data_IF_376494770403
#
_entry.id   IF_376494770403
#
_cell.length_a   1.000
_cell.length_b   1.000
_cell.length_c   1.000
_cell.angle_alpha   90.00
_cell.angle_beta   90.00
_cell.angle_gamma   90.00
#
_symmetry.space_group_name_H-M   'P 1'
#
loop_
_entity.id
_entity.type
_entity.pdbx_description
1 polymer ?
#
# COMPACT_ATOMS: atom_id res chain seq x y z
N UNK A 1 6.89 -5.02 -18.36
CA UNK A 1 7.07 -3.98 -17.62
C UNK A 1 5.59 -4.19 -16.29
N UNK A 2 6.27 -4.08 -15.40
CA UNK A 2 5.50 -4.76 -13.71
C UNK A 2 4.87 -3.24 -13.63
N UNK A 3 3.66 -3.29 -12.69
CA UNK A 3 3.35 -2.32 -12.41
C UNK A 3 4.16 -2.27 -10.57
N UNK A 4 4.13 -0.47 -10.55
CA UNK A 4 5.06 -0.02 -9.28
C UNK A 4 3.74 0.22 -8.17
N UNK A 5 4.35 -0.16 -6.98
CA UNK A 5 3.61 0.61 -5.88
C UNK A 5 4.78 1.62 -4.71
N UNK A 6 4.09 2.58 -4.63
CA UNK A 6 4.17 3.31 -3.62
C UNK A 6 3.64 3.96 -2.77
N UNK A 7 3.44 3.10 -1.47
CA UNK A 7 2.86 3.65 0.02
C UNK A 7 2.97 4.89 1.03
N UNK A 8 2.35 5.32 0.89
CA UNK A 8 2.30 6.39 1.52
C UNK A 8 1.47 7.13 2.55
N UNK A 9 2.09 8.10 4.00
CA UNK A 9 0.84 8.62 4.42
C UNK A 9 0.96 10.43 4.34
N UNK A 10 -0.30 10.82 4.06
CA UNK A 10 -1.11 12.04 4.06
C UNK A 10 -2.14 12.43 5.03
N UNK A 11 -2.40 13.63 5.64
CA UNK A 11 -3.01 14.25 6.30
C UNK A 11 -4.65 14.06 5.77
N UNK A 12 -4.89 14.73 4.16
CA UNK A 12 -5.87 14.96 3.45
C UNK A 12 -5.34 14.60 1.21
N UNK A 13 -6.82 14.38 1.20
CA UNK A 13 -6.50 13.86 -0.47
C UNK A 13 -6.02 15.82 -1.29
N UNK A 14 -6.02 16.94 -0.35
CA UNK A 14 -5.16 17.87 -0.72
C UNK A 14 -3.83 17.90 -0.76
N UNK A 15 -3.36 17.77 0.13
CA UNK A 15 -1.93 17.45 0.43
C UNK A 15 -1.65 16.40 -0.25
N UNK A 16 -1.41 15.32 -0.95
CA UNK A 16 -1.57 14.45 -1.89
C UNK A 16 -1.84 14.90 -3.48
N UNK A 17 -2.42 15.76 -3.29
CA UNK A 17 -2.83 16.72 -4.75
C UNK A 17 -1.34 17.88 -4.83
N UNK A 18 -1.22 18.28 -4.03
CA UNK A 18 0.35 19.02 -4.01
C UNK A 18 1.67 18.40 -4.11
N UNK A 19 1.33 17.07 -3.24
CA UNK A 19 2.74 16.24 -3.46
C UNK A 19 3.11 15.40 -4.85
N UNK A 20 1.47 14.94 -5.56
CA UNK A 20 1.61 14.99 -7.20
C UNK A 20 2.04 15.88 -7.81
N UNK A 21 1.32 16.86 -7.90
CA UNK A 21 1.90 18.08 -8.64
C UNK A 21 3.53 18.56 -8.15
N UNK A 22 3.88 19.01 -6.87
CA UNK A 22 5.46 19.15 -6.91
C UNK A 22 6.62 18.12 -7.23
N UNK A 23 5.65 16.68 -7.43
CA UNK A 23 6.72 15.91 -8.19
C UNK A 23 6.86 15.37 -9.13
N UNK A 24 5.83 15.75 -10.29
CA UNK A 24 5.34 16.02 -11.51
C UNK A 24 5.10 14.51 -11.83
N UNK A 25 3.93 14.22 -10.78
CA UNK A 25 3.12 12.76 -10.89
C UNK A 25 4.54 11.17 -10.95
N UNK A 26 5.47 11.84 -10.63
CA UNK A 26 6.62 11.05 -10.30
C UNK A 26 6.32 9.94 -9.30
N UNK A 27 7.37 8.82 -8.74
CA UNK A 27 7.46 8.18 -7.96
C UNK A 27 7.31 8.84 -6.47
N UNK A 28 7.20 8.77 -5.45
CA UNK A 28 7.18 8.85 -4.03
C UNK A 28 8.37 8.26 -3.22
N UNK A 29 8.81 7.19 -3.35
CA UNK A 29 10.21 6.32 -3.34
C UNK A 29 11.11 6.27 -4.20
N UNK A 30 12.01 7.12 -4.01
CA UNK A 30 13.17 7.50 -5.30
C UNK A 30 14.33 6.72 -5.04
N UNK A 31 14.76 5.72 -6.26
CA UNK A 31 16.15 5.10 -5.96
C UNK A 31 17.34 5.85 -5.30
N UNK A 32 17.91 5.53 -4.18
CA UNK A 32 19.25 6.70 -3.84
C UNK A 32 18.83 7.80 -3.02
N UNK A 33 17.77 8.51 -3.04
CA UNK A 33 16.97 9.27 -2.27
C UNK A 33 16.74 8.93 -1.00
N UNK A 34 16.57 9.81 -0.12
CA UNK A 34 15.51 10.13 1.08
C UNK A 34 14.10 9.95 0.36
N UNK A 35 13.05 9.17 0.95
CA UNK A 35 11.56 9.33 0.34
C UNK A 35 11.09 10.67 0.46
N UNK A 36 10.39 10.94 -0.44
CA UNK A 36 9.74 12.40 -0.58
C UNK A 36 8.86 12.79 0.31
N UNK A 37 8.28 11.48 1.52
CA UNK A 37 7.30 11.26 2.04
C UNK A 37 7.81 10.20 3.48
N UNK A 38 7.07 10.09 4.40
CA UNK A 38 7.11 8.73 5.18
C UNK A 38 5.98 7.87 4.44
N UNK A 39 7.00 7.12 3.77
CA UNK A 39 6.98 6.14 2.64
C UNK A 39 7.32 4.38 2.42
N UNK A 40 6.78 3.55 2.23
CA UNK A 40 7.20 2.18 2.06
C UNK A 40 7.53 1.83 -0.09
N UNK A 41 8.55 1.60 -0.10
CA UNK A 41 8.36 0.81 -1.66
C UNK A 41 7.70 -0.31 -1.44
N UNK A 42 6.62 -0.46 -2.49
CA UNK A 42 5.20 -1.89 -2.18
C UNK A 42 6.16 -2.76 -3.16
N UNK A 43 7.05 -2.50 -4.44
CA UNK A 43 7.70 -2.94 -5.85
C UNK A 43 6.10 -3.75 -6.22
N UNK A 44 5.96 -4.84 -6.09
CA UNK A 44 5.12 -5.62 -6.92
C UNK A 44 3.96 -5.50 -5.39
N UNK A 45 3.67 -5.18 -4.57
CA UNK A 45 2.62 -5.61 -3.66
C UNK A 45 1.02 -4.19 -3.96
N UNK A 46 0.47 -5.55 -4.98
CA UNK A 46 -0.80 -4.96 -5.14
C UNK A 46 -1.89 -3.98 -4.27
N UNK A 47 -2.19 -3.24 -3.32
CA UNK A 47 -2.93 -2.52 -2.31
C UNK A 47 -4.48 -3.49 -2.00
N UNK A 48 -5.23 -3.45 -3.49
CA UNK A 48 -6.57 -4.49 -3.37
C UNK A 48 -6.40 -6.02 -3.19
N UNK A 49 -5.17 -6.87 -3.30
CA UNK A 49 -4.71 -8.21 -4.13
C UNK A 49 -3.93 -8.53 -2.60
N UNK A 50 -2.47 -7.96 -2.84
CA UNK A 50 -1.76 -8.63 -2.74
C UNK A 50 -1.63 -8.12 -0.41
N UNK A 51 -1.56 -7.09 -0.38
CA UNK A 51 -1.63 -5.99 0.55
C UNK A 51 -3.24 -6.46 1.51
N UNK A 52 -4.17 -6.54 0.29
CA UNK A 52 -5.73 -6.56 0.87
C UNK A 52 -5.95 -8.49 1.62
N UNK A 53 -4.90 -9.25 0.81
CA UNK A 53 -4.81 -10.91 1.59
C UNK A 53 -4.28 -10.68 3.35
N UNK A 54 -3.33 -9.72 3.38
CA UNK A 54 -2.98 -9.43 4.84
C UNK A 54 -4.02 -8.50 5.79
N UNK A 55 -4.96 -7.84 5.12
CA UNK A 55 -5.82 -7.09 5.48
C UNK A 55 -6.89 -8.50 6.10
N UNK A 56 -7.10 -9.28 4.96
CA UNK A 56 -7.92 -10.73 5.28
C UNK A 56 -7.55 -11.36 6.68
N UNK A 57 -6.68 -11.61 6.82
CA UNK A 57 -5.67 -11.89 7.88
C UNK A 57 -5.78 -11.57 9.17
N UNK A 58 -5.54 -10.10 8.96
CA UNK A 58 -5.67 -9.39 10.17
C UNK A 58 -7.05 -8.94 11.06
N UNK A 59 -7.82 -9.15 9.87
CA UNK A 59 -9.62 -9.28 10.27
C UNK A 59 -9.92 -10.26 10.79
N UNK A 60 -9.45 -11.53 10.15
CA UNK A 60 -9.72 -12.42 10.44
C UNK A 60 -11.03 -12.99 9.66
N UNK A 61 -11.10 -12.82 7.95
CA UNK A 61 -12.41 -12.97 7.42
C UNK A 61 -11.62 -13.21 5.77
N UNK A 62 -12.77 -13.75 5.36
CA UNK A 62 -12.16 -13.96 3.70
C UNK A 62 -11.93 -12.82 2.79
N UNK A 63 -10.76 -13.15 2.00
CA UNK A 63 -10.64 -11.68 1.38
C UNK A 63 -11.78 -11.75 0.34
N UNK A 64 -12.07 -10.08 -0.36
CA UNK A 64 -12.74 -9.38 -1.15
C UNK A 64 -12.30 -8.46 -1.86
N UNK A 65 -12.26 -8.14 -3.24
CA UNK A 65 -11.78 -6.98 -3.59
C UNK A 65 -11.88 -5.74 -2.94
N UNK A 66 -13.04 -5.36 -2.25
CA UNK A 66 -13.77 -4.08 -1.42
C UNK A 66 -12.93 -3.86 -0.45
N UNK A 67 -12.38 -5.46 0.40
CA UNK A 67 -11.93 -5.50 1.93
C UNK A 67 -10.88 -4.03 1.78
N UNK A 68 -10.44 -3.33 1.26
CA UNK A 68 -9.49 -2.35 1.44
C UNK A 68 -9.92 -1.09 1.12
N UNK A 69 -11.32 -1.23 0.53
CA UNK A 69 -11.94 -0.05 0.22
C UNK A 69 -11.38 1.08 -0.05
N UNK A 70 -10.83 0.80 -1.57
CA UNK A 70 -9.46 2.07 -1.86
C UNK A 70 -10.61 2.90 -3.02
N UNK A 71 -10.04 3.80 -2.67
CA UNK A 71 -10.91 4.88 -4.55
C UNK A 71 -9.37 6.20 -4.66
N UNK A 72 -10.25 6.23 -5.56
CA UNK A 72 -9.23 7.09 -6.77
C UNK A 72 -9.33 8.56 -5.97
N UNK A 73 -7.95 8.93 -5.81
CA UNK A 73 -7.60 10.26 -5.34
C UNK A 73 -6.91 11.35 -6.62
N UNK A 74 -5.96 10.52 -7.44
CA UNK A 74 -5.46 11.55 -8.10
C UNK A 74 -5.05 10.70 -9.29
N UNK A 75 -4.99 11.24 -10.79
CA UNK A 75 -5.65 12.58 -11.25
C UNK A 75 -6.89 12.37 -10.93
N UNK A 76 -7.59 13.92 -10.56
CA UNK A 76 -8.57 14.22 -10.98
C UNK A 76 -9.15 14.13 -12.05
N UNK A 77 -11.06 13.42 -11.76
CA UNK A 77 -11.64 13.09 -13.73
C UNK A 77 -11.19 11.76 -14.44
N UNK A 78 -10.09 11.34 -14.43
CA UNK A 78 -9.17 10.44 -15.12
C UNK A 78 -10.44 8.66 -14.77
N UNK A 79 -11.21 8.76 -13.87
CA UNK A 79 -12.02 7.57 -13.14
C UNK A 79 -12.47 6.99 -14.43
N UNK A 80 -13.44 7.76 -15.22
CA UNK A 80 -13.63 6.92 -16.38
C UNK A 80 -12.64 6.72 -17.84
N UNK A 81 -11.70 7.72 -17.33
CA UNK A 81 -10.68 7.65 -18.64
C UNK A 81 -10.02 5.97 -18.70
N UNK A 82 -10.52 5.20 -19.97
CA UNK A 82 -9.81 3.75 -19.78
C UNK A 82 -8.51 3.83 -20.71
N UNK A 83 -8.33 4.81 -21.42
CA UNK A 83 -6.98 5.40 -22.22
C UNK A 83 -5.68 6.25 -21.17
N UNK A 84 -5.97 6.26 -19.86
CA UNK A 84 -5.14 6.53 -19.08
C UNK A 84 -4.66 5.65 -18.68
N UNK A 85 -2.89 5.45 -18.62
CA UNK A 85 -2.29 4.67 -18.67
C UNK A 85 -1.58 4.79 -16.83
N UNK A 86 -1.79 5.83 -16.43
CA UNK A 86 -1.23 6.21 -14.82
C UNK A 86 -0.10 7.45 -15.21
N UNK A 87 0.10 8.37 -13.55
CA UNK A 87 0.50 7.15 -12.29
C UNK A 87 -1.35 7.50 -12.06
N UNK A 88 -1.23 6.67 -10.84
CA UNK A 88 -2.89 7.33 -10.20
C UNK A 88 -2.41 7.41 -8.71
N UNK A 89 -3.09 7.70 -8.03
CA UNK A 89 -3.08 8.00 -6.16
C UNK A 89 -4.48 7.49 -6.04
N UNK A 90 -4.20 6.47 -5.03
CA UNK A 90 -5.64 5.58 -4.42
C UNK A 90 -5.72 5.75 -3.46
N UNK A 91 -6.40 6.35 -2.10
CA UNK A 91 -6.55 6.18 -0.26
C UNK A 91 -6.80 4.56 -0.15
N UNK A 92 -6.38 4.37 0.54
CA UNK A 92 -6.87 2.89 1.26
C UNK A 92 -8.24 3.51 2.35
N UNK A 93 -8.97 2.52 2.30
CA UNK A 93 -9.81 2.59 3.10
C UNK A 93 -9.83 2.79 4.83
N UNK A 94 -10.06 3.41 6.00
CA UNK A 94 -9.49 3.27 7.15
C UNK A 94 -9.58 2.35 7.83
N UNK A 95 -10.54 1.93 7.97
CA UNK A 95 -10.71 -0.02 8.15
C UNK A 95 -9.24 -1.21 7.91
N UNK A 96 -9.25 -0.60 6.79
CA UNK A 96 -7.81 -1.20 5.88
C UNK A 96 -6.35 -0.69 7.17
N UNK A 97 -6.19 0.32 6.94
CA UNK A 97 -5.27 1.39 7.72
C UNK A 97 -5.17 0.37 9.11
N UNK A 98 -6.10 0.52 9.83
CA UNK A 98 -6.41 0.45 11.32
C UNK A 98 -6.58 -1.15 11.63
N UNK A 99 -6.94 -2.05 10.69
CA UNK A 99 -6.39 -3.70 10.64
C UNK A 99 -4.76 -3.16 10.57
N UNK A 100 -4.62 -3.27 9.63
CA UNK A 100 -2.57 -3.13 9.80
C UNK A 100 -2.12 -2.65 10.85
N UNK A 101 -2.38 -1.54 11.81
CA UNK A 101 -1.81 -0.77 12.59
C UNK A 101 -2.17 -1.51 13.78
N UNK A 102 -3.08 -2.20 13.60
CA UNK A 102 -3.52 -3.33 15.30
C UNK A 102 -3.11 -4.63 14.89
N UNK A 103 -2.25 -5.10 13.97
CA UNK A 103 -1.32 -6.11 14.05
C UNK A 103 -0.56 -6.01 15.26
N UNK A 104 -0.81 -7.28 16.08
CA UNK A 104 0.10 -7.51 17.44
C UNK A 104 1.49 -7.78 16.80
N UNK A 105 2.59 -7.63 17.65
CA UNK A 105 4.00 -7.24 17.06
C UNK A 105 3.99 -9.56 17.10
N UNK A 106 3.81 -10.04 18.46
CA UNK A 106 4.03 -11.26 18.20
C UNK A 106 3.33 -12.47 17.19
N UNK A 107 2.06 -11.73 16.49
CA UNK A 107 1.60 -12.22 15.79
C UNK A 107 1.89 -11.84 13.66
N UNK A 108 2.96 -11.04 14.18
CA UNK A 108 3.87 -10.44 12.80
C UNK A 108 4.58 -12.42 11.45
N UNK A 109 5.21 -13.01 12.43
CA UNK A 109 5.86 -13.96 11.82
C UNK A 109 4.82 -15.05 11.33
N UNK A 110 3.77 -15.61 12.10
CA UNK A 110 3.05 -16.20 11.43
C UNK A 110 1.37 -15.57 10.10
N UNK A 111 1.83 -14.57 9.94
CA UNK A 111 1.11 -13.42 9.18
C UNK A 111 1.82 -13.43 7.99
N UNK A 112 3.21 -13.45 8.36
CA UNK A 112 4.48 -13.75 7.15
C UNK A 112 4.20 -14.96 6.86
N UNK A 113 4.59 -15.57 7.35
CA UNK A 113 4.31 -17.23 6.80
C UNK A 113 3.20 -17.42 5.82
N UNK A 114 1.89 -17.05 6.52
CA UNK A 114 0.50 -17.18 5.79
C UNK A 114 0.79 -16.05 4.51
N UNK A 115 1.34 -14.89 4.71
CA UNK A 115 1.45 -13.92 3.45
C UNK A 115 2.32 -14.35 2.41
N UNK A 116 3.50 -14.93 3.12
CA UNK A 116 4.61 -15.62 2.21
C UNK A 116 3.99 -17.05 0.99
N UNK A 117 2.74 -17.88 1.69
CA UNK A 117 2.29 -18.42 0.59
C UNK A 117 1.13 -18.21 -0.11
N UNK A 118 0.39 -16.95 -0.72
CA UNK A 118 -0.07 -16.38 -1.35
C UNK A 118 -0.10 -16.60 -2.68
N UNK A 119 -0.91 -17.05 -3.31
CA UNK A 119 -0.79 -17.08 -5.18
C UNK A 119 -0.39 -16.01 -6.11
N UNK A 120 -0.65 -15.25 -5.49
CA UNK A 120 -0.18 -13.78 -6.45
C UNK A 120 1.56 -13.90 -6.09
N UNK A 121 1.90 -14.09 -5.06
CA UNK A 121 3.39 -13.93 -5.07
C UNK A 121 4.51 -15.19 -5.32
N UNK A 122 3.75 -16.60 -6.44
CA UNK A 122 4.44 -17.73 -6.48
C UNK A 122 5.40 -17.38 -8.34
N UNK A 123 4.94 -16.09 -8.34
CA UNK A 123 5.83 -16.02 -9.62
C UNK A 123 7.26 -14.61 -9.05
N UNK A 124 7.29 -14.65 -7.72
CA UNK A 124 8.71 -13.68 -7.39
C UNK A 124 9.13 -14.60 -6.75
N UNK A 125 10.42 -13.92 -6.81
CA UNK A 125 11.80 -14.89 -6.14
C UNK A 125 12.08 -14.87 -4.34
N UNK A 126 11.50 -13.40 -4.64
CA UNK A 126 11.68 -12.93 -2.76
C UNK A 126 10.75 -13.12 -2.09
N UNK A 127 10.46 -14.28 -2.08
CA UNK A 127 9.19 -14.42 -0.72
C UNK A 127 9.20 -15.02 0.12
N UNK A 128 10.18 -15.44 0.35
CA UNK A 128 10.30 -16.38 1.56
C UNK A 128 10.16 -15.60 2.84
N UNK A 129 9.57 -16.46 4.11
CA UNK A 129 8.47 -15.74 5.17
C UNK A 129 9.40 -15.15 5.90
N UNK A 130 10.88 -14.89 5.80
CA UNK A 130 11.87 -13.59 6.47
C UNK A 130 11.49 -12.70 5.89
N UNK A 131 11.50 -12.51 4.43
CA UNK A 131 11.56 -11.44 3.31
C UNK A 131 9.86 -10.95 3.80
N UNK A 132 9.21 -11.75 3.57
CA UNK A 132 7.93 -10.75 3.70
C UNK A 132 7.26 -10.39 5.32
N UNK A 133 7.85 -11.12 6.43
CA UNK A 133 7.99 -10.36 7.68
C UNK A 133 8.68 -9.44 7.71
N UNK A 134 9.81 -8.52 7.16
CA UNK A 134 10.44 -7.67 6.69
C UNK A 134 9.17 -6.85 6.17
N UNK A 135 8.78 -7.17 5.08
CA UNK A 135 7.92 -5.85 4.61
C UNK A 135 6.80 -5.86 5.28
N UNK A 136 5.93 -6.94 6.28
CA UNK A 136 5.05 -6.60 6.66
C UNK A 136 5.15 -5.52 7.82
N UNK A 137 6.42 -5.74 8.55
CA UNK A 137 6.94 -4.52 9.54
C UNK A 137 6.53 -3.15 8.64
N UNK A 138 7.59 -3.10 7.40
CA UNK A 138 7.42 -1.97 6.88
C UNK A 138 5.68 -1.21 6.87
N UNK A 139 5.03 -2.23 6.02
CA UNK A 139 3.82 -1.92 6.00
C UNK A 139 2.77 -1.50 7.71
N UNK A 140 3.09 -1.91 8.30
CA UNK A 140 2.22 -2.06 9.80
C UNK A 140 3.10 -0.98 10.68
N UNK A 141 4.28 -0.58 10.42
CA UNK A 141 4.72 0.28 10.95
C UNK A 141 4.04 1.89 10.05
N UNK A 142 4.33 1.84 8.55
CA UNK A 142 3.76 2.74 8.38
C UNK A 142 1.68 3.37 8.68
N UNK A 143 1.44 2.35 9.18
CA UNK A 143 -0.03 2.18 9.21
C UNK A 143 0.15 3.17 10.99
N UNK A 144 0.88 2.06 11.49
CA UNK A 144 1.02 2.78 12.76
C UNK A 144 1.12 4.27 13.08
N UNK A 145 1.86 4.94 12.30
CA UNK A 145 2.43 6.46 12.47
C UNK A 145 1.49 6.78 11.67
N UNK A 146 0.88 6.24 10.49
CA UNK A 146 -0.64 7.16 10.28
C UNK A 146 -1.79 7.03 11.01
N UNK A 147 -1.73 6.26 11.54
CA UNK A 147 -3.35 6.40 12.68
C UNK A 147 -2.62 7.30 13.78
N UNK A 148 -1.53 7.19 13.97
CA UNK A 148 -1.21 8.10 15.32
C UNK A 148 -1.39 9.50 15.13
N UNK A 149 -1.13 10.04 13.58
CA UNK A 149 -0.96 11.18 13.58
C UNK A 149 -2.61 12.10 12.75
N UNK A 150 -3.59 10.45 13.06
CA UNK A 150 -4.69 10.97 11.92
C UNK A 150 -4.80 10.87 9.89
N UNK A 151 -3.53 10.39 10.10
CA UNK A 151 -3.38 10.57 8.44
C UNK A 151 -3.88 9.27 7.92
N UNK A 152 -4.27 9.40 6.74
CA UNK A 152 -4.69 7.89 6.21
C UNK A 152 -3.19 7.34 4.99
N UNK A 153 -3.63 5.82 4.62
CA UNK A 153 -2.33 5.44 3.63
C UNK A 153 -2.97 5.72 2.40
N UNK A 154 -2.04 6.10 1.18
CA UNK A 154 -2.07 6.66 -0.05
C UNK A 154 -1.16 5.33 -0.66
N UNK A 155 -1.54 4.63 -2.06
CA UNK A 155 -0.68 4.26 -2.81
C UNK A 155 -0.52 4.51 -4.22
N UNK A 156 0.30 4.96 -4.59
CA UNK A 156 1.00 5.88 -5.95
C UNK A 156 1.05 4.21 -6.72
N UNK A 157 0.60 4.39 -8.03
CA UNK A 157 0.18 3.45 -8.64
C UNK A 157 1.14 3.78 -10.16
N UNK A 158 1.83 3.11 -10.96
CA UNK A 158 2.36 3.18 -12.22
C UNK A 158 2.78 1.81 -13.08
N UNK A 159 2.32 2.15 -14.44
CA UNK A 159 2.27 0.95 -15.34
C UNK A 159 4.12 0.71 -15.85
#
# INVERSE_FOLDING_TARGET
>A
MGVLYDYFRAPDDEAVAKLMAAIDGGPVVRAGDSPVADAVDGAAIDPAVVLGKVVAFALDVPWSTDLVGDRLVWPDGVAQDREYEGPWVVVLGERARDALAGIPDDRLPDLAERWSQIEELSYYSDTQPEVMLSRLREFVGLARRARASGDSIYCWICL
#
